data_IF_619151622253
#
_entry.id   IF_619151622253
#
_cell.length_a   1.000
_cell.length_b   1.000
_cell.length_c   1.000
_cell.angle_alpha   90.00
_cell.angle_beta   90.00
_cell.angle_gamma   90.00
#
_symmetry.space_group_name_H-M   'P 1'
#
loop_
_entity.id
_entity.type
_entity.pdbx_description
1 polymer ?
#
# COMPACT_ATOMS: atom_id res chain seq x y z
N UNK A 1 -3.92 29.21 -8.62
CA UNK A 1 -3.53 27.89 -9.47
C UNK A 1 -4.54 26.63 -9.33
N UNK A 2 -5.30 26.59 -10.03
CA UNK A 2 -6.35 25.62 -9.63
C UNK A 2 -5.71 23.90 -9.35
N UNK A 3 -6.26 23.28 -8.93
CA UNK A 3 -6.14 21.87 -8.98
C UNK A 3 -6.34 21.29 -10.31
N UNK A 4 -5.83 19.67 -10.30
CA UNK A 4 -6.24 19.57 -11.59
C UNK A 4 -7.50 18.46 -11.89
N UNK A 5 -8.20 18.65 -12.57
CA UNK A 5 -9.33 18.23 -13.14
C UNK A 5 -10.25 17.02 -12.02
N UNK A 6 -8.92 15.93 -12.45
CA UNK A 6 -8.59 14.21 -11.44
C UNK A 6 -8.19 14.73 -10.40
N UNK A 7 -7.51 15.78 -9.66
CA UNK A 7 -7.81 16.57 -8.11
C UNK A 7 -8.80 16.49 -7.16
N UNK A 8 -9.53 16.94 -8.16
CA UNK A 8 -10.93 17.78 -8.20
C UNK A 8 -11.75 16.44 -7.87
N UNK A 9 -12.07 15.88 -8.72
CA UNK A 9 -13.18 14.51 -8.71
C UNK A 9 -12.60 13.65 -7.28
N UNK A 10 -11.26 13.41 -7.48
CA UNK A 10 -11.04 12.72 -6.35
C UNK A 10 -11.39 13.53 -4.77
N UNK A 11 -11.22 14.70 -4.84
CA UNK A 11 -11.65 15.56 -3.48
C UNK A 11 -13.47 15.57 -3.70
N UNK A 12 -14.03 15.58 -4.28
CA UNK A 12 -15.22 15.29 -4.77
C UNK A 12 -16.07 14.29 -3.82
N UNK A 13 -15.08 13.10 -4.74
CA UNK A 13 -15.58 12.22 -4.19
C UNK A 13 -15.34 11.52 -2.97
N UNK A 14 -14.38 11.77 -2.21
CA UNK A 14 -14.11 11.74 -0.78
C UNK A 14 -15.16 13.05 -0.09
N UNK A 15 -15.35 13.95 0.21
CA UNK A 15 -16.16 14.57 0.66
C UNK A 15 -17.47 14.43 0.74
N UNK A 16 -17.85 13.44 -0.16
CA UNK A 16 -19.54 13.17 -0.73
C UNK A 16 -19.46 11.80 0.22
N UNK A 17 -18.19 10.69 0.30
CA UNK A 17 -18.44 10.00 1.47
C UNK A 17 -18.97 9.84 2.96
N UNK A 18 -18.56 10.72 3.16
CA UNK A 18 -18.94 10.85 4.54
C UNK A 18 -18.06 10.29 5.86
N UNK A 19 -16.74 9.76 4.83
CA UNK A 19 -16.17 9.01 5.81
C UNK A 19 -15.64 10.01 6.82
N UNK A 20 -15.74 9.35 8.21
CA UNK A 20 -15.25 10.17 9.14
C UNK A 20 -13.34 10.51 9.15
N UNK A 21 -12.99 11.00 9.67
CA UNK A 21 -11.48 11.72 9.57
C UNK A 21 -10.79 10.22 10.63
N UNK A 22 -9.55 9.76 9.96
CA UNK A 22 -9.11 8.63 10.42
C UNK A 22 -8.75 9.00 11.72
N UNK A 23 -8.64 10.15 12.40
CA UNK A 23 -7.96 10.22 14.24
C UNK A 23 -8.98 10.23 14.81
N UNK A 24 -9.93 10.24 14.66
CA UNK A 24 -11.74 9.72 15.13
C UNK A 24 -11.82 8.49 15.33
N UNK A 25 -11.09 7.55 14.45
CA UNK A 25 -11.54 6.00 14.85
C UNK A 25 -10.51 5.31 15.46
N UNK A 26 -10.57 4.21 15.81
CA UNK A 26 -9.31 3.52 16.57
C UNK A 26 -8.27 3.01 16.03
N UNK A 27 -7.22 2.49 16.24
CA UNK A 27 -6.20 2.16 14.85
C UNK A 27 -6.38 1.14 14.24
N UNK A 28 -7.19 0.21 14.77
CA UNK A 28 -7.86 -1.06 14.10
C UNK A 28 -8.68 -0.72 12.50
N UNK A 29 -9.55 0.07 13.23
CA UNK A 29 -10.53 0.87 11.82
C UNK A 29 -9.66 1.76 11.25
N UNK A 30 -8.87 2.78 11.65
CA UNK A 30 -8.11 3.18 10.69
C UNK A 30 -7.15 2.87 9.24
N UNK A 31 -6.58 1.82 10.17
CA UNK A 31 -5.68 0.47 9.10
C UNK A 31 -6.87 -0.44 8.46
N UNK A 32 -7.45 -0.80 8.70
CA UNK A 32 -8.86 -1.25 8.29
C UNK A 32 -9.06 -0.74 6.76
N UNK A 33 -9.71 0.47 7.40
CA UNK A 33 -10.82 1.84 6.18
C UNK A 33 -9.21 2.12 5.43
N UNK A 34 -8.09 2.55 5.41
CA UNK A 34 -7.03 2.63 4.77
C UNK A 34 -6.70 1.71 3.90
N UNK A 35 -6.79 0.25 4.10
CA UNK A 35 -6.51 -0.86 3.41
C UNK A 35 -7.91 -0.92 2.37
N UNK A 36 -8.72 -0.62 2.44
CA UNK A 36 -9.95 -0.50 1.97
C UNK A 36 -10.18 0.27 0.65
N UNK A 37 -9.66 1.69 0.80
CA UNK A 37 -9.50 2.22 0.23
C UNK A 37 -8.77 2.31 -0.78
N UNK A 38 -7.37 2.26 -0.35
CA UNK A 38 -6.32 1.38 -1.16
C UNK A 38 -6.71 0.37 -2.39
N UNK A 39 -7.27 -0.74 -1.82
CA UNK A 39 -8.12 -1.98 -2.41
C UNK A 39 -9.07 -1.53 -3.52
N UNK A 40 -9.51 -0.44 -3.24
CA UNK A 40 -10.88 -0.04 -3.89
C UNK A 40 -10.37 1.16 -5.11
N UNK A 41 -9.27 1.39 -4.82
CA UNK A 41 -7.96 2.65 -6.08
C UNK A 41 -7.53 2.19 -6.76
N UNK A 42 -6.81 0.52 -6.20
CA UNK A 42 -5.68 0.06 -6.79
C UNK A 42 -6.66 -0.76 -7.88
N UNK A 43 -6.08 -0.68 -8.99
CA UNK A 43 -6.35 -1.04 -10.06
C UNK A 43 -5.81 -2.29 -10.57
N UNK A 44 -5.71 -3.26 -11.40
CA UNK A 44 -5.36 -5.07 -11.91
C UNK A 44 -3.87 -4.80 -11.31
N UNK A 45 -3.13 -5.24 -10.22
CA UNK A 45 -1.67 -5.16 -10.02
C UNK A 45 -0.78 -5.68 -11.59
N UNK A 46 -0.06 -5.19 -11.70
CA UNK A 46 1.02 -6.03 -12.65
C UNK A 46 1.18 -7.19 -12.35
N UNK A 47 0.91 -8.39 -13.42
CA UNK A 47 1.59 -9.68 -13.23
C UNK A 47 2.91 -9.92 -12.92
N UNK A 48 3.80 -10.24 -11.86
CA UNK A 48 4.76 -11.10 -11.79
C UNK A 48 5.39 -12.26 -11.75
N UNK A 49 6.28 -12.78 -11.94
CA UNK A 49 6.86 -14.20 -11.88
C UNK A 49 6.58 -14.63 -10.34
N UNK A 50 6.83 -14.02 -9.61
CA UNK A 50 6.64 -14.47 -8.09
C UNK A 50 6.69 -13.05 -7.39
N UNK A 51 5.16 -13.54 -6.27
CA UNK A 51 5.46 -12.80 -4.91
C UNK A 51 5.34 -13.75 -3.90
N UNK A 52 6.32 -13.42 -2.94
CA UNK A 52 6.93 -14.23 -1.88
C UNK A 52 6.92 -13.40 -0.79
N UNK A 53 6.24 -14.57 0.81
CA UNK A 53 6.15 -13.61 1.72
C UNK A 53 7.19 -13.96 3.05
N UNK A 54 8.10 -13.43 3.28
CA UNK A 54 9.26 -13.50 4.19
C UNK A 54 9.34 -12.91 6.04
N UNK A 55 9.97 -13.65 6.46
CA UNK A 55 10.26 -13.06 7.64
C UNK A 55 11.67 -12.93 8.02
N UNK A 56 12.08 -11.85 8.62
CA UNK A 56 13.43 -11.89 8.70
C UNK A 56 13.57 -11.43 10.86
N UNK A 57 14.33 -11.68 11.11
CA UNK A 57 14.74 -10.66 12.68
C UNK A 57 15.13 -9.50 12.70
N UNK A 58 14.18 -9.08 13.32
CA UNK A 58 14.53 -7.61 13.38
C UNK A 58 14.79 -7.13 15.18
N UNK A 59 15.13 -5.70 15.19
CA UNK A 59 15.61 -5.13 16.66
C UNK A 59 14.25 -5.29 17.71
N UNK A 60 12.90 -5.54 17.21
CA UNK A 60 11.57 -4.98 17.76
C UNK A 60 10.93 -6.61 17.84
N UNK A 61 11.68 -7.37 16.96
CA UNK A 61 10.69 -8.81 16.67
C UNK A 61 10.83 -9.39 15.45
N UNK A 62 10.33 -10.50 14.57
CA UNK A 62 10.17 -10.68 13.28
C UNK A 62 9.36 -9.20 12.66
N UNK A 63 10.25 -9.11 10.92
CA UNK A 63 9.72 -8.04 10.13
C UNK A 63 9.45 -8.80 9.14
N UNK A 64 8.23 -8.93 8.82
CA UNK A 64 7.15 -9.30 7.49
C UNK A 64 7.65 -8.52 6.55
N UNK A 65 7.82 -9.29 5.24
CA UNK A 65 8.05 -8.35 4.06
C UNK A 65 7.81 -9.49 2.95
N UNK A 66 7.50 -8.40 1.96
CA UNK A 66 6.86 -9.65 0.78
C UNK A 66 8.03 -8.98 -0.62
N UNK A 67 8.38 -10.16 -1.11
CA UNK A 67 9.47 -9.98 -2.37
C UNK A 67 8.81 -9.90 -3.80
N UNK A 68 8.65 -9.06 -3.88
CA UNK A 68 8.36 -9.18 -5.81
C UNK A 68 9.75 -9.79 -6.97
N UNK A 69 9.09 -10.67 -7.65
CA UNK A 69 10.19 -10.96 -8.80
C UNK A 69 9.55 -10.53 -9.86
N UNK A 70 9.95 -9.57 -10.88
CA UNK A 70 9.29 -9.92 -12.01
C UNK A 70 9.45 -10.73 -13.32
N UNK A 71 10.75 -11.52 -12.57
CA UNK A 71 11.18 -12.30 -13.73
C UNK A 71 11.55 -13.62 -13.37
N UNK A 72 11.25 -14.98 -13.85
CA UNK A 72 11.92 -16.06 -13.69
C UNK A 72 13.07 -16.04 -12.94
N UNK A 73 13.31 -17.45 -12.05
CA UNK A 73 14.91 -17.11 -11.78
C UNK A 73 15.93 -17.34 -12.67
N UNK A 74 17.12 -17.10 -12.44
CA UNK A 74 17.79 -17.53 -13.79
C UNK A 74 19.44 -16.31 -13.75
N UNK A 75 18.96 -14.80 -13.28
CA UNK A 75 19.59 -13.83 -13.42
C UNK A 75 19.79 -13.26 -11.80
N UNK A 76 20.70 -12.35 -11.82
CA UNK A 76 20.39 -11.38 -10.20
C UNK A 76 20.20 -10.23 -11.35
N UNK A 77 19.35 -9.63 -10.35
CA UNK A 77 18.59 -8.25 -11.11
C UNK A 77 19.12 -7.48 -9.39
N UNK A 78 19.20 -5.73 -10.07
CA UNK A 78 19.20 -4.85 -9.01
C UNK A 78 17.98 -4.88 -8.13
N UNK A 79 17.61 -4.88 -6.75
CA UNK A 79 16.77 -4.58 -5.76
C UNK A 79 16.44 -3.48 -5.68
N UNK A 80 15.18 -3.49 -5.48
CA UNK A 80 14.62 -1.77 -4.34
C UNK A 80 13.77 -2.26 -3.17
N UNK A 81 14.10 -1.29 -2.57
CA UNK A 81 13.71 -1.92 -0.86
C UNK A 81 12.35 -0.49 -1.00
N UNK A 82 11.56 -0.94 -1.10
CA UNK A 82 10.26 -0.40 -0.76
C UNK A 82 9.46 -0.08 0.61
N UNK A 83 9.32 0.94 1.05
CA UNK A 83 9.10 1.43 2.52
C UNK A 83 7.48 1.88 2.35
N UNK A 84 6.20 1.27 2.74
CA UNK A 84 4.98 1.59 2.80
C UNK A 84 4.91 3.08 3.62
N UNK A 85 4.11 3.54 2.85
CA UNK A 85 3.46 5.12 3.99
C UNK A 85 2.59 4.56 4.60
N UNK A 86 2.00 5.75 5.21
CA UNK A 86 0.69 5.56 5.98
C UNK A 86 1.33 6.22 7.70
N UNK A 87 2.09 7.37 7.34
CA UNK A 87 2.45 7.96 8.75
C UNK A 87 2.94 7.51 10.04
N UNK A 88 3.70 6.39 9.67
CA UNK A 88 4.51 5.02 10.73
C UNK A 88 3.30 4.46 11.58
N UNK A 89 2.15 4.78 10.86
CA UNK A 89 0.63 4.43 11.84
C UNK A 89 -0.02 3.16 11.10
N UNK A 90 -0.21 3.39 9.97
CA UNK A 90 -1.17 3.20 8.97
C UNK A 90 -0.31 2.24 8.13
N UNK A 91 -0.31 1.14 6.98
CA UNK A 91 0.12 0.73 6.22
C UNK A 91 0.18 -0.89 6.03
N UNK A 92 0.77 -1.76 5.47
CA UNK A 92 1.29 -2.91 5.26
C UNK A 92 1.69 -3.27 4.42
N UNK A 93 2.51 -4.62 4.07
CA UNK A 93 2.41 -4.61 2.73
C UNK A 93 1.33 -5.12 1.54
N UNK A 94 0.34 -5.36 1.74
CA UNK A 94 -0.94 -5.33 1.37
C UNK A 94 -1.47 -4.06 0.87
N UNK A 95 -0.93 -2.58 1.63
CA UNK A 95 -1.46 -1.25 1.34
C UNK A 95 -1.06 -1.18 0.29
N UNK A 96 0.32 -1.54 -0.21
CA UNK A 96 1.04 -1.39 -1.51
C UNK A 96 1.77 -2.65 -2.24
N UNK A 97 0.94 -3.50 -2.09
CA UNK A 97 0.73 -4.49 -3.39
C UNK A 97 0.53 -3.92 -5.20
N UNK A 98 -0.47 -3.09 -4.88
CA UNK A 98 -0.36 -2.34 -6.82
C UNK A 98 0.77 -1.63 -6.69
N UNK A 99 1.30 -0.97 -6.17
CA UNK A 99 2.73 -0.12 -6.36
C UNK A 99 3.74 -0.70 -6.68
N UNK A 100 3.66 -1.55 -5.94
CA UNK A 100 5.04 -2.60 -5.86
C UNK A 100 4.79 -3.80 -7.30
N UNK A 101 4.23 -4.18 -7.79
CA UNK A 101 4.05 -4.68 -8.78
C UNK A 101 3.08 -3.74 -10.16
#
# INVERSE_FOLDING_TARGET
>A
MPLHPQAEAVRAHRASSGAPPLYTLTLAEARAADLADIRAAAGTPEPVAAVEEHRIPGPGGELALRLYRPEPPGRRLPALLYLFGGGWTLGSPDTSDAVCR
#
